data_IF_790185341943
#
_entry.id   IF_790185341943
#
_cell.length_a   1.000
_cell.length_b   1.000
_cell.length_c   1.000
_cell.angle_alpha   90.00
_cell.angle_beta   90.00
_cell.angle_gamma   90.00
#
_symmetry.space_group_name_H-M   'P 1'
#
loop_
_entity.id
_entity.type
_entity.pdbx_description
1 polymer ?
#
# COMPACT_ATOMS: atom_id res chain seq x y z
N UNK A 1 -16.79 14.16 -21.87
CA UNK A 1 -16.41 13.72 -20.42
C UNK A 1 -16.17 12.44 -20.38
N UNK A 2 -17.19 11.71 -20.35
CA UNK A 2 -17.32 9.79 -20.19
C UNK A 2 -15.75 8.93 -20.85
N UNK A 3 -16.23 9.72 -21.98
CA UNK A 3 -14.74 9.07 -22.54
C UNK A 3 -13.27 8.95 -21.80
N UNK A 4 -13.33 9.93 -21.32
CA UNK A 4 -11.58 10.17 -20.80
C UNK A 4 -11.66 9.19 -19.43
N UNK A 5 -12.50 9.48 -18.30
CA UNK A 5 -12.83 8.50 -17.49
C UNK A 5 -11.72 7.58 -17.13
N UNK A 6 -11.92 6.32 -18.15
CA UNK A 6 -10.81 5.06 -17.94
C UNK A 6 -9.42 5.30 -17.96
N UNK A 7 -9.40 6.46 -19.13
CA UNK A 7 -8.17 7.11 -18.97
C UNK A 7 -7.50 8.10 -17.71
N UNK A 8 -8.17 8.60 -17.17
CA UNK A 8 -8.07 9.13 -15.96
C UNK A 8 -7.47 8.29 -14.66
N UNK A 9 -8.16 7.27 -14.79
CA UNK A 9 -8.32 6.02 -13.77
C UNK A 9 -6.79 5.47 -14.02
N UNK A 10 -6.81 5.10 -15.16
CA UNK A 10 -5.12 4.44 -15.25
C UNK A 10 -4.10 5.24 -15.21
N UNK A 11 -4.26 6.53 -15.53
CA UNK A 11 -3.41 7.32 -15.21
C UNK A 11 -3.25 7.15 -13.16
N UNK A 12 -4.26 7.69 -12.79
CA UNK A 12 -4.08 7.31 -11.32
C UNK A 12 -3.97 6.32 -10.54
N UNK A 13 -4.06 4.96 -11.23
CA UNK A 13 -3.18 4.26 -10.91
C UNK A 13 -1.95 3.92 -10.89
N UNK A 14 -0.98 4.46 -12.02
CA UNK A 14 0.31 4.61 -12.45
C UNK A 14 0.72 5.79 -11.36
N UNK A 15 0.20 6.51 -10.93
CA UNK A 15 0.69 7.91 -10.49
C UNK A 15 0.66 7.42 -8.69
N UNK A 16 -0.68 6.39 -8.69
CA UNK A 16 -0.51 6.43 -6.83
C UNK A 16 0.55 4.65 -7.13
N UNK A 17 0.72 4.21 -8.22
CA UNK A 17 2.11 3.29 -7.68
C UNK A 17 3.28 3.78 -7.64
N UNK A 18 4.10 4.58 -8.49
CA UNK A 18 4.68 5.50 -8.15
C UNK A 18 4.77 6.37 -6.88
N UNK A 19 3.72 6.83 -6.71
CA UNK A 19 3.92 7.78 -4.99
C UNK A 19 3.87 6.76 -4.10
N UNK A 20 3.51 5.34 -4.08
CA UNK A 20 3.51 4.19 -3.11
C UNK A 20 5.09 3.72 -3.11
N UNK A 21 5.77 3.76 -4.11
CA UNK A 21 7.25 3.71 -3.79
C UNK A 21 7.94 4.77 -3.14
N UNK A 22 7.43 6.22 -3.47
CA UNK A 22 7.99 7.40 -2.81
C UNK A 22 7.69 7.66 -1.41
N UNK A 23 6.71 7.28 -1.01
CA UNK A 23 5.93 7.00 0.93
C UNK A 23 6.31 6.07 1.26
N UNK A 24 6.86 4.46 0.72
CA UNK A 24 7.36 3.96 1.41
C UNK A 24 8.87 3.82 1.99
N UNK A 25 9.57 4.21 0.70
CA UNK A 25 11.13 4.79 0.76
C UNK A 25 11.40 6.53 2.05
N UNK A 26 10.35 6.96 1.89
CA UNK A 26 10.05 7.84 3.10
C UNK A 26 9.95 7.99 3.96
N UNK A 27 9.22 7.06 4.51
CA UNK A 27 9.04 6.24 5.72
C UNK A 27 10.13 5.65 7.07
N UNK A 28 11.14 4.93 5.77
CA UNK A 28 11.98 4.36 6.31
C UNK A 28 13.45 5.40 6.39
N UNK A 29 13.16 6.24 5.82
CA UNK A 29 13.90 7.45 5.89
C UNK A 29 13.92 8.63 7.36
N UNK A 30 12.42 8.68 6.92
CA UNK A 30 11.71 9.53 8.13
C UNK A 30 12.11 9.24 9.52
N UNK A 31 12.16 7.81 9.69
CA UNK A 31 12.15 6.75 10.87
C UNK A 31 13.85 6.81 11.26
N UNK A 32 14.48 6.36 10.09
CA UNK A 32 15.90 6.75 10.47
C UNK A 32 16.39 7.73 11.17
N UNK A 33 16.01 8.62 10.43
CA UNK A 33 16.41 9.95 10.99
C UNK A 33 15.50 10.04 12.67
N UNK A 34 14.85 10.05 12.78
CA UNK A 34 14.36 9.84 14.23
C UNK A 34 14.41 9.04 15.16
N UNK A 35 14.87 8.05 14.86
CA UNK A 35 15.96 7.13 15.87
C UNK A 35 17.17 7.19 15.63
N UNK A 36 17.90 7.90 15.10
CA UNK A 36 19.29 8.64 15.08
C UNK A 36 20.09 7.34 14.51
N UNK A 37 19.59 6.35 13.48
CA UNK A 37 20.42 5.55 12.30
C UNK A 37 20.71 6.32 11.17
N UNK A 38 22.41 5.92 10.88
CA UNK A 38 22.54 6.91 9.88
C UNK A 38 22.24 5.64 8.26
N UNK A 39 21.68 6.92 7.31
CA UNK A 39 21.60 6.14 6.21
C UNK A 39 23.32 5.90 5.57
N UNK A 40 23.36 5.05 4.68
CA UNK A 40 24.03 4.63 4.00
C UNK A 40 24.12 5.24 2.78
N UNK A 41 23.02 4.64 2.14
CA UNK A 41 22.89 4.90 0.60
C UNK A 41 21.64 4.53 0.25
N UNK A 42 21.11 5.70 -0.64
CA UNK A 42 19.39 5.63 -0.79
C UNK A 42 19.65 5.30 -2.76
N UNK A 43 18.67 4.23 -3.32
CA UNK A 43 18.86 4.24 -4.43
C UNK A 43 17.39 4.45 -5.09
N UNK A 44 17.38 5.25 -6.37
CA UNK A 44 15.90 4.95 -6.79
C UNK A 44 15.58 3.59 -7.57
N UNK A 45 16.72 3.52 -8.35
CA UNK A 45 16.44 2.37 -8.64
C UNK A 45 17.61 1.07 -8.38
N UNK A 46 17.90 0.01 -7.50
CA UNK A 46 18.25 -0.32 -6.75
C UNK A 46 19.30 -1.43 -7.99
N UNK A 47 20.49 -1.41 -8.35
CA UNK A 47 20.66 -2.14 -9.36
C UNK A 47 20.69 -3.89 -9.55
N UNK A 48 20.12 -4.05 -8.02
CA UNK A 48 19.74 -5.75 -7.56
C UNK A 48 18.41 -5.80 -7.68
N UNK A 49 17.66 -4.82 -6.81
CA UNK A 49 16.29 -5.17 -7.00
C UNK A 49 15.31 -4.67 -7.84
N UNK A 50 15.84 -3.62 -8.76
CA UNK A 50 15.10 -3.31 -9.39
C UNK A 50 13.78 -1.92 -9.20
N UNK A 51 13.55 -1.63 -8.18
CA UNK A 51 13.13 -1.15 -6.89
C UNK A 51 13.69 -0.06 -6.31
N UNK A 52 13.29 1.05 -6.05
CA UNK A 52 13.55 2.12 -4.79
C UNK A 52 13.92 1.13 -3.39
N UNK A 53 15.05 1.54 -2.94
CA UNK A 53 15.90 0.95 -1.83
C UNK A 53 16.31 1.68 -1.19
N UNK A 54 16.57 1.97 0.59
CA UNK A 54 17.08 2.72 1.44
C UNK A 54 18.06 1.67 2.13
N UNK A 55 19.39 1.64 2.51
CA UNK A 55 20.89 0.82 2.73
C UNK A 55 20.80 1.47 4.43
N UNK A 56 21.12 1.08 5.42
CA UNK A 56 21.28 1.68 7.00
C UNK A 56 22.39 1.43 7.68
N UNK A 57 23.00 2.11 8.33
CA UNK A 57 24.52 1.78 8.86
C UNK A 57 24.74 1.19 9.76
N UNK A 58 24.11 -0.15 10.05
CA UNK A 58 24.05 -1.10 11.35
C UNK A 58 25.02 -2.26 11.23
N UNK A 59 25.43 -2.68 12.19
CA UNK A 59 26.40 -3.87 12.53
C UNK A 59 25.02 -4.96 13.16
N UNK A 60 24.53 -5.45 12.56
CA UNK A 60 23.60 -6.72 12.97
C UNK A 60 22.20 -6.34 13.56
N UNK A 61 21.26 -7.00 13.58
CA UNK A 61 19.84 -6.71 13.93
C UNK A 61 19.46 -6.22 15.25
N UNK A 62 18.70 -4.89 14.94
CA UNK A 62 18.43 -4.13 16.16
C UNK A 62 16.63 -3.95 16.60
N UNK A 63 15.95 -3.74 16.94
CA UNK A 63 14.73 -3.54 17.60
C UNK A 63 14.59 -2.34 16.59
N UNK A 64 15.64 -1.46 17.06
CA UNK A 64 15.10 0.02 15.93
C UNK A 64 15.10 0.03 14.24
N UNK A 65 16.04 -1.14 14.04
CA UNK A 65 16.02 -1.45 12.28
C UNK A 65 15.04 -2.24 12.47
N UNK A 66 14.46 -2.72 12.95
CA UNK A 66 13.12 -3.52 12.94
C UNK A 66 11.88 -2.70 12.78
N UNK A 67 11.98 -1.86 13.87
CA UNK A 67 10.76 -0.43 13.44
C UNK A 67 10.34 0.10 11.96
N UNK A 68 12.06 0.90 12.01
CA UNK A 68 12.49 1.23 10.46
C UNK A 68 11.80 0.32 9.13
N UNK A 69 12.46 -1.05 9.69
CA UNK A 69 11.90 -1.75 8.42
C UNK A 69 10.28 -2.22 8.02
N UNK A 70 9.88 -2.00 9.60
CA UNK A 70 7.96 -2.60 9.37
C UNK A 70 7.27 -1.28 8.82
N UNK A 71 8.31 -0.10 9.21
CA UNK A 71 7.39 1.72 8.84
C UNK A 71 6.96 1.64 7.49
N UNK A 72 8.28 1.02 6.20
CA UNK A 72 7.74 1.68 5.20
C UNK A 72 6.48 1.14 4.27
N UNK A 73 6.01 -0.76 4.58
CA UNK A 73 4.88 -0.82 4.11
C UNK A 73 3.52 -0.41 5.11
N UNK A 74 4.09 -0.55 6.58
CA UNK A 74 2.49 -0.13 7.66
C UNK A 74 2.13 1.83 7.34
N UNK A 75 2.88 2.40 7.17
CA UNK A 75 2.89 3.91 6.75
C UNK A 75 2.13 3.95 5.72
N UNK A 76 2.76 3.59 4.20
CA UNK A 76 2.19 4.02 2.79
C UNK A 76 1.10 2.96 2.87
N UNK A 77 0.67 1.43 3.55
CA UNK A 77 -0.83 0.81 3.73
C UNK A 77 -1.99 2.10 4.25
N UNK A 78 -1.66 2.48 5.62
CA UNK A 78 -2.25 3.61 5.92
C UNK A 78 -2.31 5.04 5.76
N UNK A 79 -1.86 5.35 5.12
CA UNK A 79 -2.29 6.29 3.83
C UNK A 79 -3.32 6.17 2.91
N UNK A 80 -2.96 4.99 2.15
CA UNK A 80 -4.32 4.21 1.31
C UNK A 80 -5.39 4.53 1.96
N UNK A 81 -5.39 3.38 2.77
CA UNK A 81 -6.04 2.97 3.84
C UNK A 81 -6.86 4.49 4.41
N UNK A 82 -6.80 5.35 4.58
CA UNK A 82 -7.56 6.36 4.84
C UNK A 82 -8.21 6.83 3.69
N UNK A 83 -7.22 7.08 2.67
CA UNK A 83 -7.94 7.81 1.88
C UNK A 83 -9.09 6.71 0.98
N UNK A 84 -8.47 5.64 1.18
CA UNK A 84 -9.83 4.58 0.52
C UNK A 84 -10.82 4.97 1.65
N UNK A 85 -10.57 4.54 2.74
CA UNK A 85 -11.92 4.98 3.95
C UNK A 85 -12.57 6.53 3.83
N UNK A 86 -11.80 6.87 3.50
CA UNK A 86 -12.49 8.86 3.11
C UNK A 86 -13.63 8.72 1.51
N UNK A 87 -12.80 7.97 0.80
CA UNK A 87 -13.67 8.20 -0.61
C UNK A 87 -14.44 7.23 -0.45
N UNK A 88 -14.74 6.01 -0.15
CA UNK A 88 -15.77 5.29 0.53
C UNK A 88 -16.74 5.76 1.43
N UNK A 89 -16.71 6.26 2.36
CA UNK A 89 -17.27 6.96 3.24
C UNK A 89 -18.12 8.15 2.46
N UNK A 90 -17.48 8.69 1.36
CA UNK A 90 -18.19 10.06 0.72
C UNK A 90 -19.31 9.22 -0.80
N UNK A 91 -19.21 7.83 -0.69
CA UNK A 91 -19.66 7.46 -2.00
C UNK A 91 -19.18 7.84 -2.88
N UNK A 92 -18.35 7.87 -3.37
CA UNK A 92 -17.01 7.84 -4.61
C UNK A 92 -17.15 6.90 -5.15
N UNK A 93 -16.84 5.74 -4.51
CA UNK A 93 -16.38 4.58 -5.23
C UNK A 93 -17.52 3.49 -5.82
N UNK A 94 -18.73 4.34 -5.19
CA UNK A 94 -19.75 3.31 -6.16
C UNK A 94 -20.25 4.15 -7.25
N UNK A 95 -19.80 5.27 -7.55
CA UNK A 95 -20.63 6.12 -8.56
C UNK A 95 -20.55 5.20 -10.27
N UNK A 96 -19.26 4.74 -10.15
CA UNK A 96 -19.00 4.30 -11.71
C UNK A 96 -18.54 3.08 -11.53
N UNK A 97 -18.11 1.95 -12.58
CA UNK A 97 -17.04 1.06 -12.63
C UNK A 97 -15.70 1.31 -12.58
N UNK A 98 -15.58 2.72 -12.81
CA UNK A 98 -14.14 2.97 -13.20
C UNK A 98 -13.54 3.61 -11.52
N UNK A 99 -14.45 4.57 -10.81
CA UNK A 99 -14.18 4.46 -9.24
C UNK A 99 -14.25 3.74 -8.80
N UNK A 100 -15.38 2.59 -8.87
CA UNK A 100 -14.78 1.04 -8.23
C UNK A 100 -13.56 0.25 -8.34
N UNK A 101 -13.19 0.52 -9.30
CA UNK A 101 -11.90 0.33 -10.00
C UNK A 101 -10.78 0.38 -9.56
N UNK A 102 -10.89 1.99 -8.92
CA UNK A 102 -9.91 2.48 -8.54
C UNK A 102 -10.27 2.48 -7.00
N UNK A 103 -11.25 2.20 -6.01
CA UNK A 103 -11.27 1.72 -5.25
C UNK A 103 -10.86 0.53 -4.48
N UNK A 104 -10.69 -0.06 -5.65
CA UNK A 104 -10.29 -1.76 -5.47
C UNK A 104 -8.98 -1.59 -5.41
N UNK A 105 -8.47 -1.02 -6.43
CA UNK A 105 -6.85 -0.45 -6.41
C UNK A 105 -6.54 -0.04 -5.06
N UNK A 106 -6.68 0.66 -4.55
CA UNK A 106 -6.35 1.49 -3.13
C UNK A 106 -6.79 0.24 -2.10
N UNK A 107 -7.74 -0.26 -2.19
CA UNK A 107 -7.45 -1.65 -1.05
C UNK A 107 -6.67 -2.35 -1.36
N UNK A 108 -6.50 -2.92 -2.22
CA UNK A 108 -5.29 -3.92 -2.70
C UNK A 108 -4.03 -3.21 -2.78
N UNK A 109 -3.89 -1.88 -2.44
CA UNK A 109 -2.34 -1.19 -2.05
C UNK A 109 -2.10 -0.99 -0.85
N UNK A 110 -3.47 -0.53 -0.28
CA UNK A 110 -3.48 -0.52 1.84
C UNK A 110 -3.42 -1.86 1.97
N UNK A 111 -3.81 -3.16 1.48
CA UNK A 111 -3.57 -4.39 2.45
C UNK A 111 -2.35 -4.94 1.59
N UNK A 112 -2.03 -5.03 0.60
CA UNK A 112 -0.40 -5.05 0.40
C UNK A 112 0.86 -4.45 0.88
N UNK A 113 0.64 -3.57 1.19
CA UNK A 113 1.46 -2.42 1.45
C UNK A 113 1.79 -3.00 2.87
N UNK A 114 0.74 -2.90 4.41
CA UNK A 114 0.70 -3.47 5.42
C UNK A 114 1.43 -5.28 5.21
N UNK A 115 1.17 -5.55 4.41
CA UNK A 115 1.56 -7.05 3.81
C UNK A 115 2.94 -6.94 3.94
N UNK A 116 3.50 -5.92 3.23
CA UNK A 116 4.86 -5.73 2.94
C UNK A 116 6.05 -5.04 4.02
N UNK A 117 5.29 -4.60 5.31
CA UNK A 117 5.63 -4.24 6.04
C UNK A 117 5.88 -5.07 7.36
N UNK A 118 4.65 -5.65 6.89
CA UNK A 118 5.05 -7.31 8.18
C UNK A 118 5.87 -8.08 7.59
N UNK A 119 6.12 -8.13 6.50
CA UNK A 119 7.32 -9.33 5.86
C UNK A 119 8.82 -8.58 5.60
N UNK A 120 9.07 -7.45 5.71
CA UNK A 120 10.23 -6.41 5.77
C UNK A 120 10.60 -6.31 7.32
N UNK A 121 9.97 -6.17 8.05
CA UNK A 121 9.82 -5.83 9.31
C UNK A 121 10.01 -7.19 9.85
N UNK A 122 8.97 -8.49 9.73
CA UNK A 122 9.38 -9.52 10.49
C UNK A 122 10.70 -10.68 9.82
N UNK A 123 10.20 -11.21 8.49
CA UNK A 123 10.60 -11.96 7.52
C UNK A 123 11.56 -11.15 6.38
N UNK A 124 12.59 -10.28 6.71
CA UNK A 124 13.38 -9.60 6.75
C UNK A 124 14.49 -10.38 5.14
N UNK A 125 14.89 -11.54 6.23
CA UNK A 125 15.74 -12.71 5.15
C UNK A 125 14.81 -13.26 4.03
N UNK A 126 13.48 -13.73 4.02
CA UNK A 126 12.16 -14.36 3.42
C UNK A 126 12.01 -13.31 2.68
N UNK A 127 12.44 -12.10 2.39
CA UNK A 127 11.95 -10.48 1.59
C UNK A 127 12.72 -10.43 0.39
N UNK A 128 13.66 -10.55 0.76
CA UNK A 128 15.20 -10.51 -0.17
C UNK A 128 15.58 -12.06 -0.83
N UNK A 129 15.12 -13.01 -0.55
CA UNK A 129 14.62 -14.05 -1.50
C UNK A 129 13.71 -14.49 -2.17
N UNK A 130 12.35 -13.67 -1.63
CA UNK A 130 11.12 -13.52 -2.73
C UNK A 130 11.54 -12.56 -3.57
N UNK A 131 12.23 -11.39 -3.70
CA UNK A 131 12.39 -10.65 -5.09
C UNK A 131 13.06 -11.53 -6.10
N UNK A 132 13.59 -12.68 -5.87
CA UNK A 132 14.43 -13.02 -6.71
C UNK A 132 13.63 -14.60 -7.35
N UNK A 133 12.26 -15.22 -6.67
CA UNK A 133 11.68 -16.27 -7.19
C UNK A 133 10.10 -16.22 -6.98
N UNK A 134 9.47 -16.10 -8.41
CA UNK A 134 8.09 -15.99 -8.46
C UNK A 134 7.16 -16.76 -7.72
N UNK A 135 7.90 -18.10 -7.23
CA UNK A 135 7.09 -19.30 -6.32
C UNK A 135 7.69 -19.10 -5.14
N UNK A 136 7.70 -17.52 -4.77
CA UNK A 136 8.72 -17.78 -3.25
C UNK A 136 7.24 -17.54 -2.27
N UNK A 137 7.33 -17.70 -0.84
CA UNK A 137 6.22 -18.21 -0.14
C UNK A 137 6.30 -16.59 0.17
N UNK A 138 7.56 -15.45 0.14
CA UNK A 138 7.10 -13.72 0.14
C UNK A 138 6.06 -13.62 -0.57
N UNK A 139 5.79 -13.78 -2.39
CA UNK A 139 5.28 -13.69 -3.39
C UNK A 139 3.95 -14.73 -2.94
N UNK A 140 3.91 -15.40 -2.77
CA UNK A 140 2.49 -15.96 -2.62
C UNK A 140 1.67 -15.19 -1.20
N UNK A 141 2.28 -14.70 -0.25
CA UNK A 141 1.75 -14.19 0.74
C UNK A 141 1.50 -12.56 -0.03
N UNK A 142 1.99 -11.75 -0.60
CA UNK A 142 1.90 -10.83 -1.89
C UNK A 142 0.49 -10.99 -2.67
N UNK A 143 0.41 -11.87 -2.86
CA UNK A 143 -1.00 -12.73 -3.83
C UNK A 143 -1.98 -12.29 -2.76
N UNK A 144 -1.89 -13.32 -1.76
CA UNK A 144 -2.45 -13.32 -0.57
C UNK A 144 -3.39 -11.70 -0.16
N UNK A 145 -2.33 -10.65 0.27
CA UNK A 145 -2.60 -9.62 1.04
C UNK A 145 -3.47 -8.94 -0.61
N UNK A 146 -2.77 -8.93 -1.61
CA UNK A 146 -3.69 -8.04 -3.01
C UNK A 146 -4.81 -9.15 -2.54
N UNK A 147 -5.23 -9.61 -2.87
CA UNK A 147 -6.77 -10.70 -2.86
C UNK A 147 -7.41 -10.16 -1.71
N UNK A 148 -6.94 -10.41 -0.64
CA UNK A 148 -7.81 -9.95 0.52
C UNK A 148 -8.16 -8.31 0.80
N UNK A 149 -7.16 -7.55 -0.08
CA UNK A 149 -7.73 -5.70 -0.22
C UNK A 149 -8.97 -5.94 -1.09
N UNK A 150 -9.11 -7.09 -2.22
CA UNK A 150 -9.65 -6.65 -2.84
C UNK A 150 -11.03 -7.11 -2.53
N UNK A 151 -11.06 -8.24 -1.50
CA UNK A 151 -12.23 -8.95 -1.10
C UNK A 151 -12.96 -8.15 -0.29
N UNK A 152 -11.52 -7.17 0.77
CA UNK A 152 -12.38 -5.76 1.54
C UNK A 152 -13.38 -5.39 0.90
N UNK A 153 -12.51 -4.74 -0.61
CA UNK A 153 -13.59 -3.75 -1.12
C UNK A 153 -14.75 -4.24 -1.71
N UNK A 154 -14.80 -5.40 -2.71
CA UNK A 154 -16.03 -5.95 -2.47
C UNK A 154 -16.90 -5.93 -1.52
N UNK A 155 -16.64 -6.57 -0.22
CA UNK A 155 -17.64 -6.41 0.99
C UNK A 155 -17.83 -5.16 1.11
N UNK A 156 -16.97 -3.84 1.47
CA UNK A 156 -17.43 -2.71 1.27
C UNK A 156 -18.67 -1.97 0.42
N UNK A 157 -18.27 -2.38 -0.37
CA UNK A 157 -19.42 -2.33 -1.57
C UNK A 157 -20.43 -2.49 -1.59
N UNK A 158 -21.04 -4.01 -2.04
CA UNK A 158 -21.60 -4.78 -1.65
C UNK A 158 -22.27 -5.22 -0.53
N UNK A 159 -21.95 -5.29 0.20
CA UNK A 159 -22.49 -5.71 1.96
C UNK A 159 -22.59 -4.26 2.49
N UNK A 160 -22.37 -3.16 2.67
CA UNK A 160 -21.99 -2.07 3.34
C UNK A 160 -23.33 -0.58 2.97
N UNK A 161 -23.31 -0.43 2.20
CA UNK A 161 -23.99 0.97 2.03
C UNK A 161 -25.63 0.48 1.37
N UNK A 162 -26.05 -0.01 1.20
CA UNK A 162 -27.71 -0.42 0.95
C UNK A 162 -28.46 0.03 2.38
N UNK A 163 -28.18 -0.46 3.22
CA UNK A 163 -28.37 0.15 4.80
C UNK A 163 -28.13 1.84 5.31
N UNK A 164 -27.21 2.33 4.44
CA UNK A 164 -26.85 3.60 5.26
C UNK A 164 -27.73 4.33 4.30
N UNK A 165 -27.59 3.81 3.27
CA UNK A 165 -28.27 5.07 2.17
C UNK A 165 -30.04 5.25 2.51
N UNK A 166 -30.37 3.97 2.93
CA UNK A 166 -32.09 3.98 3.91
C UNK A 166 -32.18 4.90 5.10
N UNK A 167 -30.75 5.36 5.55
CA UNK A 167 -31.02 6.21 6.48
C UNK A 167 -30.45 8.14 7.00
N UNK A 168 -30.21 8.02 5.89
CA UNK A 168 -30.41 9.84 5.39
C UNK A 168 -31.41 10.43 5.77
N UNK A 169 -31.76 10.70 6.43
CA UNK A 169 -33.36 11.74 7.28
C UNK A 169 -33.51 12.27 5.58
N UNK A 170 -34.92 12.63 5.60
CA UNK A 170 -35.27 13.50 4.58
C UNK A 170 -35.03 14.97 5.03
N UNK A 171 -34.50 15.88 4.28
CA UNK A 171 -34.77 17.41 4.76
C UNK A 171 -36.22 17.79 4.19
N UNK A 172 -37.08 17.72 5.23
CA UNK A 172 -38.05 18.47 5.29
C UNK A 172 -37.56 19.69 5.64
#
# INVERSE_FOLDING_TARGET
MRRFVPLLVALAIVVTFIETAFIHELSHLGLAYLLGIPVVQFNWIDPVLKVPSVYFDVAGWSWRLSVIQFSGGIVTGTVWGILHGQLLRRGYLDRSGAWWAFGAWLAILTVWQFGQGLIEGALHGMYIEGTREFGSASRMMQIAFMTMGFLLHVTATKGGLTRWRNRAPNPD
#
